data_IF_960563755002
#
_entry.id   IF_960563755002
#
_cell.length_a   1.000
_cell.length_b   1.000
_cell.length_c   1.000
_cell.angle_alpha   90.00
_cell.angle_beta   90.00
_cell.angle_gamma   90.00
#
_symmetry.space_group_name_H-M   'P 1'
#
loop_
_entity.id
_entity.type
_entity.pdbx_description
1 polymer ?
#
# COMPACT_ATOMS: atom_id res chain seq x y z
N UNK A 1 -15.11 58.16 -66.29
CA UNK A 1 -13.85 57.63 -65.47
C UNK A 1 -15.12 56.56 -64.51
N UNK A 2 -14.86 55.11 -64.74
CA UNK A 2 -15.46 54.46 -64.08
C UNK A 2 -14.21 53.08 -63.61
N UNK A 3 -13.96 53.38 -62.60
CA UNK A 3 -13.06 52.21 -61.57
C UNK A 3 -13.69 51.14 -61.70
N UNK A 4 -12.99 49.98 -62.26
CA UNK A 4 -13.01 48.66 -61.41
C UNK A 4 -12.62 48.08 -60.99
N UNK A 5 -13.25 47.89 -59.70
CA UNK A 5 -12.73 47.17 -58.42
C UNK A 5 -13.11 46.05 -58.31
N UNK A 6 -11.76 45.39 -58.83
CA UNK A 6 -11.31 43.33 -58.31
C UNK A 6 -11.42 43.13 -56.86
N UNK A 7 -12.75 42.49 -56.82
CA UNK A 7 -12.75 41.73 -55.22
C UNK A 7 -11.93 40.45 -55.03
N UNK A 8 -11.04 40.31 -54.38
CA UNK A 8 -10.18 38.92 -53.76
C UNK A 8 -11.14 38.52 -53.00
N UNK A 9 -11.80 37.37 -52.99
CA UNK A 9 -11.76 36.42 -52.30
C UNK A 9 -10.91 35.82 -51.55
N UNK A 10 -10.68 35.93 -50.29
CA UNK A 10 -9.63 35.09 -49.33
C UNK A 10 -10.54 33.86 -48.68
N UNK A 11 -10.32 32.74 -49.68
CA UNK A 11 -11.23 31.52 -48.54
C UNK A 11 -10.38 31.35 -47.61
N UNK A 12 -11.23 31.37 -46.49
CA UNK A 12 -10.61 31.05 -44.98
C UNK A 12 -10.65 29.33 -45.43
N UNK A 13 -9.48 28.90 -45.58
CA UNK A 13 -9.56 27.04 -45.47
C UNK A 13 -9.26 27.50 -43.67
N UNK A 14 -10.01 27.09 -43.22
CA UNK A 14 -10.16 26.30 -41.54
C UNK A 14 -9.61 25.01 -41.89
N UNK A 15 -8.46 25.33 -41.02
CA UNK A 15 -7.61 24.01 -40.18
C UNK A 15 -8.79 23.77 -38.98
N UNK A 16 -9.39 22.28 -39.36
CA UNK A 16 -10.42 21.82 -38.01
C UNK A 16 -8.93 20.93 -37.43
N UNK A 17 -8.05 21.09 -36.44
CA UNK A 17 -7.39 20.01 -35.72
C UNK A 17 -8.22 19.59 -35.35
N UNK A 18 -8.77 18.35 -35.57
CA UNK A 18 -9.00 16.94 -34.46
C UNK A 18 -8.28 16.70 -33.17
N UNK A 19 -8.94 17.60 -32.36
CA UNK A 19 -8.50 17.09 -31.13
C UNK A 19 -8.28 15.70 -30.89
N UNK A 20 -7.79 15.11 -30.93
CA UNK A 20 -7.99 13.58 -30.34
C UNK A 20 -7.72 13.71 -29.04
N UNK A 21 -9.04 13.77 -27.93
CA UNK A 21 -9.16 13.42 -27.25
C UNK A 21 -8.99 11.95 -26.70
N UNK A 22 -7.61 11.90 -26.05
CA UNK A 22 -7.70 10.02 -25.47
C UNK A 22 -8.82 9.86 -24.71
N UNK A 23 -9.30 8.30 -25.58
CA UNK A 23 -10.32 7.82 -24.35
C UNK A 23 -9.71 7.33 -23.28
N UNK A 24 -10.33 7.85 -22.03
CA UNK A 24 -9.99 7.37 -21.32
C UNK A 24 -10.16 5.68 -20.65
N UNK A 25 -8.96 4.84 -20.90
CA UNK A 25 -9.92 3.62 -20.71
C UNK A 25 -10.56 3.01 -19.64
N UNK A 26 -11.21 2.39 -19.93
CA UNK A 26 -12.90 2.25 -19.24
C UNK A 26 -12.08 1.81 -17.68
N UNK A 27 -13.05 2.06 -16.64
CA UNK A 27 -12.91 1.83 -14.96
C UNK A 27 -13.71 0.33 -15.42
N UNK A 28 -12.79 -0.77 -14.79
CA UNK A 28 -13.42 -1.89 -14.57
C UNK A 28 -13.33 -2.93 -13.42
N UNK A 29 -14.34 -3.64 -13.05
CA UNK A 29 -13.92 -4.51 -11.72
C UNK A 29 -13.25 -5.23 -12.20
N UNK A 30 -12.63 -5.81 -11.02
CA UNK A 30 -11.79 -6.53 -10.56
C UNK A 30 -11.91 -7.85 -10.20
N UNK A 31 -11.84 -9.14 -11.02
CA UNK A 31 -12.50 -10.44 -10.44
C UNK A 31 -12.18 -10.96 -9.14
N UNK A 32 -12.99 -12.03 -8.20
CA UNK A 32 -12.85 -12.22 -7.52
C UNK A 32 -10.80 -12.78 -7.04
N UNK A 33 -10.46 -13.48 -8.22
CA UNK A 33 -9.14 -13.86 -8.34
C UNK A 33 -7.69 -12.72 -8.61
N UNK A 34 -8.64 -11.86 -8.76
CA UNK A 34 -7.49 -10.85 -9.51
C UNK A 34 -7.34 -10.15 -7.59
N UNK A 35 -8.25 -10.23 -7.07
CA UNK A 35 -8.17 -9.27 -5.85
C UNK A 35 -7.83 -9.62 -4.79
N UNK A 36 -7.69 -11.28 -4.87
CA UNK A 36 -6.78 -12.60 -3.81
C UNK A 36 -5.64 -12.77 -3.95
N UNK A 37 -5.09 -11.93 -5.09
CA UNK A 37 -3.54 -11.80 -5.82
C UNK A 37 -3.06 -11.04 -4.98
N UNK A 38 -3.80 -10.02 -4.08
CA UNK A 38 -3.10 -8.73 -3.59
C UNK A 38 -2.92 -9.76 -1.82
N UNK A 39 -3.77 -10.57 -1.62
CA UNK A 39 -3.93 -10.89 0.17
C UNK A 39 -2.27 -10.98 0.66
N UNK A 40 -1.66 -12.20 -0.34
CA UNK A 40 -0.27 -12.61 0.53
C UNK A 40 0.60 -11.03 0.60
N UNK A 41 0.34 -9.89 0.03
CA UNK A 41 1.19 -8.67 0.11
C UNK A 41 0.44 -7.89 0.93
N UNK A 42 -1.03 -7.81 1.23
CA UNK A 42 -1.75 -7.06 2.53
C UNK A 42 -1.64 -7.45 3.44
N UNK A 43 -0.83 -8.71 3.72
CA UNK A 43 -0.06 -9.18 4.86
C UNK A 43 1.18 -8.64 5.35
N UNK A 44 1.82 -8.74 4.32
CA UNK A 44 3.32 -8.64 4.49
C UNK A 44 3.17 -6.57 5.04
N UNK A 45 2.45 -5.99 4.12
CA UNK A 45 1.98 -4.89 4.41
C UNK A 45 1.68 -4.35 5.87
N UNK A 46 0.57 -4.98 6.36
CA UNK A 46 0.25 -5.07 7.90
C UNK A 46 1.47 -5.83 8.66
N UNK A 47 1.98 -6.58 8.47
CA UNK A 47 3.73 -7.13 9.13
C UNK A 47 4.47 -6.16 9.48
N UNK A 48 4.58 -5.10 8.34
CA UNK A 48 5.69 -3.92 8.79
C UNK A 48 5.08 -3.47 10.32
N UNK A 49 4.13 -3.54 10.22
CA UNK A 49 4.01 -2.37 11.96
C UNK A 49 4.07 -3.37 12.88
N UNK A 50 4.72 -4.56 12.99
CA UNK A 50 5.24 -5.17 13.55
C UNK A 50 6.71 -5.20 14.52
N UNK A 51 7.09 -5.43 15.69
CA UNK A 51 8.51 -5.20 16.13
C UNK A 51 9.61 -5.80 15.29
N UNK A 52 10.32 -5.37 14.62
CA UNK A 52 11.26 -5.67 14.39
C UNK A 52 11.78 -7.44 14.67
N UNK A 53 11.95 -7.58 16.09
CA UNK A 53 12.57 -8.59 16.79
C UNK A 53 10.98 -9.58 16.90
N UNK A 54 10.04 -9.69 16.61
CA UNK A 54 8.81 -10.16 16.21
C UNK A 54 8.68 -10.68 14.95
N UNK A 55 9.05 -9.64 13.95
CA UNK A 55 8.76 -10.22 12.55
C UNK A 55 10.35 -11.29 12.31
N UNK A 56 11.89 -11.06 12.81
CA UNK A 56 12.23 -12.10 13.02
C UNK A 56 12.40 -13.45 13.47
N UNK A 57 11.91 -13.43 14.95
CA UNK A 57 11.44 -14.73 15.50
C UNK A 57 9.93 -15.17 14.99
N UNK A 58 9.14 -15.16 13.69
CA UNK A 58 8.12 -15.39 12.89
C UNK A 58 6.62 -15.19 14.38
N UNK A 59 6.95 -14.48 15.22
CA UNK A 59 6.23 -14.52 16.41
C UNK A 59 5.27 -12.73 16.39
N UNK A 60 4.62 -12.96 15.33
CA UNK A 60 3.86 -11.55 14.93
C UNK A 60 2.39 -11.86 14.92
N UNK A 61 1.87 -12.81 15.24
CA UNK A 61 0.58 -13.93 15.05
C UNK A 61 -0.17 -13.82 13.62
N UNK A 62 -1.31 -13.19 13.53
CA UNK A 62 -1.72 -13.25 12.31
C UNK A 62 -1.19 -13.01 11.09
N UNK A 63 -0.14 -11.57 11.42
CA UNK A 63 0.15 -11.03 10.56
C UNK A 63 1.79 -12.04 9.57
N UNK A 64 2.16 -13.03 10.72
CA UNK A 64 3.63 -14.11 10.13
C UNK A 64 2.32 -15.03 10.02
N UNK A 65 1.69 -15.69 10.24
CA UNK A 65 0.88 -16.62 10.15
C UNK A 65 0.41 -17.05 8.90
N UNK A 66 -0.30 -15.86 8.22
CA UNK A 66 -0.67 -15.71 6.58
C UNK A 66 0.41 -16.07 5.79
N UNK A 67 1.64 -15.69 6.05
CA UNK A 67 2.42 -16.36 4.89
C UNK A 67 4.02 -17.00 6.08
N UNK A 68 3.38 -18.23 6.08
CA UNK A 68 4.37 -19.19 6.82
C UNK A 68 5.17 -19.43 6.08
N UNK A 69 5.59 -19.38 4.84
CA UNK A 69 6.93 -19.74 4.36
C UNK A 69 7.78 -19.01 3.87
N UNK A 70 7.47 -17.45 4.97
CA UNK A 70 8.51 -16.05 4.67
C UNK A 70 9.69 -16.64 5.67
N UNK A 71 10.84 -16.31 5.46
CA UNK A 71 12.36 -16.49 5.90
C UNK A 71 13.10 -15.03 6.03
N UNK A 72 12.17 -14.58 7.11
CA UNK A 72 13.04 -13.16 7.61
C UNK A 72 14.64 -13.30 7.37
N UNK A 73 15.20 -12.37 7.07
CA UNK A 73 17.07 -12.48 6.91
C UNK A 73 17.37 -10.95 7.96
N UNK A 74 16.13 -10.09 7.51
CA UNK A 74 16.65 -8.58 8.52
C UNK A 74 15.46 -7.84 8.88
N UNK A 75 15.60 -6.87 10.03
CA UNK A 75 14.39 -6.48 9.95
C UNK A 75 15.15 -5.13 11.03
N UNK A 76 14.75 -3.85 11.08
CA UNK A 76 15.17 -2.77 12.00
C UNK A 76 13.90 -1.73 11.81
N UNK A 77 14.69 -0.24 12.53
CA UNK A 77 13.97 0.85 12.36
C UNK A 77 13.29 0.64 13.83
N UNK A 78 12.99 1.54 14.75
CA UNK A 78 12.18 1.96 16.15
C UNK A 78 10.54 2.47 15.66
N UNK A 79 10.22 2.23 15.15
CA UNK A 79 9.00 2.82 14.56
C UNK A 79 8.40 4.21 14.95
N UNK A 80 9.83 5.05 15.27
CA UNK A 80 9.10 6.50 15.63
C UNK A 80 10.19 7.10 14.48
N UNK A 81 11.84 7.27 15.28
CA UNK A 81 12.40 8.23 14.17
C UNK A 81 13.34 7.62 13.07
N UNK A 82 12.69 6.02 12.97
CA UNK A 82 13.22 5.22 11.63
C UNK A 82 11.99 4.33 11.74
N UNK A 83 10.93 4.29 10.59
CA UNK A 83 10.17 3.25 10.72
C UNK A 83 10.45 1.55 10.68
N UNK A 84 9.61 0.96 11.28
CA UNK A 84 10.17 -0.59 10.52
C UNK A 84 10.41 -0.73 9.62
N UNK A 85 11.27 -1.73 9.08
CA UNK A 85 11.70 -2.28 7.90
C UNK A 85 11.96 -3.69 8.04
N UNK A 86 11.42 -4.66 6.80
CA UNK A 86 12.19 -5.99 7.07
C UNK A 86 12.28 -6.82 5.93
N UNK A 87 13.46 -7.52 5.46
CA UNK A 87 13.55 -8.23 4.20
C UNK A 87 13.51 -9.68 4.76
N UNK A 88 13.18 -10.63 3.84
CA UNK A 88 12.75 -11.99 3.79
C UNK A 88 12.66 -13.12 2.65
N UNK A 89 12.93 -13.76 2.58
CA UNK A 89 12.41 -15.14 1.38
C UNK A 89 11.58 -15.04 1.27
N UNK A 90 10.36 -15.41 0.54
CA UNK A 90 9.26 -16.54 0.17
C UNK A 90 9.66 -16.79 -0.98
N UNK A 91 9.55 -18.05 -0.30
CA UNK A 91 10.18 -19.27 -1.73
C UNK A 91 9.07 -19.78 -2.18
N UNK A 92 7.58 -19.71 -1.40
CA UNK A 92 6.01 -20.05 -2.04
C UNK A 92 6.21 -18.88 -2.85
N UNK A 93 6.11 -17.50 -2.81
CA UNK A 93 5.86 -16.87 -3.92
C UNK A 93 7.47 -15.94 -5.01
N UNK A 94 7.94 -17.03 -4.60
CA UNK A 94 9.65 -17.09 -5.64
C UNK A 94 10.00 -15.81 -5.45
N UNK A 95 9.64 -14.88 -4.81
CA UNK A 95 10.52 -13.75 -4.42
C UNK A 95 11.27 -13.02 -2.92
N UNK A 96 11.97 -12.02 -3.04
CA UNK A 96 12.22 -11.52 -2.26
C UNK A 96 11.44 -10.63 -1.46
N UNK A 97 11.31 -10.54 -0.29
CA UNK A 97 9.98 -9.10 0.49
C UNK A 97 10.58 -8.25 0.98
N UNK A 98 10.56 -6.53 0.81
CA UNK A 98 10.74 -6.00 1.69
C UNK A 98 9.37 -4.90 2.23
N UNK A 99 9.90 -4.82 2.99
CA UNK A 99 8.60 -4.10 3.77
C UNK A 99 8.62 -3.28 4.37
N UNK A 100 7.84 -1.85 4.40
CA UNK A 100 8.32 -0.45 5.19
C UNK A 100 6.83 -0.23 5.85
N UNK A 101 6.73 0.21 7.30
CA UNK A 101 5.73 0.42 8.06
C UNK A 101 5.58 1.67 7.27
N UNK A 102 4.25 1.81 7.86
CA UNK A 102 3.49 3.64 7.91
C UNK A 102 3.69 3.80 9.15
N UNK A 103 3.33 5.01 9.20
CA UNK A 103 2.81 6.19 10.56
C UNK A 103 1.34 5.48 11.34
N UNK A 104 0.95 6.19 12.36
CA UNK A 104 -0.23 5.85 12.74
C UNK A 104 -1.16 7.16 12.24
N UNK A 105 -2.53 7.02 11.93
CA UNK A 105 -2.59 7.68 10.43
C UNK A 105 -3.25 9.16 11.14
N UNK A 106 -3.26 9.27 12.79
CA UNK A 106 -3.49 10.84 13.20
C UNK A 106 -2.63 11.88 13.23
N UNK A 107 -1.12 10.74 12.85
CA UNK A 107 0.03 11.58 13.13
C UNK A 107 0.19 11.79 11.29
N UNK A 108 -0.41 11.61 10.48
CA UNK A 108 -0.28 12.09 9.22
C UNK A 108 -0.60 13.39 8.74
N UNK A 109 -2.11 13.84 9.60
CA UNK A 109 -2.35 14.90 9.19
C UNK A 109 -1.36 16.39 9.76
N UNK A 110 -1.17 16.09 10.56
CA UNK A 110 0.39 17.24 11.18
C UNK A 110 1.52 17.04 10.23
N UNK A 111 1.90 15.91 9.60
CA UNK A 111 3.03 15.60 9.04
C UNK A 111 2.99 16.09 7.31
N UNK A 112 1.61 16.13 7.25
CA UNK A 112 1.77 16.65 5.54
C UNK A 112 0.92 17.88 5.41
N UNK A 113 0.51 18.77 6.85
CA UNK A 113 -0.32 20.16 6.90
C UNK A 113 0.89 21.52 7.21
N UNK A 114 1.81 20.71 8.21
CA UNK A 114 2.41 21.22 9.10
C UNK A 114 3.85 22.21 7.76
N UNK A 115 4.03 23.39 7.66
CA UNK A 115 4.69 24.02 6.72
C UNK A 115 6.36 23.65 6.46
N UNK A 116 6.60 22.49 6.53
CA UNK A 116 8.31 22.11 6.41
C UNK A 116 8.35 20.71 5.34
N UNK A 117 7.25 20.39 4.51
CA UNK A 117 7.35 19.52 3.59
C UNK A 117 7.64 20.12 2.17
N UNK A 118 8.06 19.97 0.74
CA UNK A 118 8.09 20.31 -0.20
C UNK A 118 8.81 19.34 -1.03
N UNK A 119 8.50 19.48 -2.73
CA UNK A 119 9.40 18.95 -3.03
C UNK A 119 10.79 19.20 -3.46
N UNK A 120 11.52 18.27 -3.52
CA UNK A 120 13.12 18.05 -3.48
C UNK A 120 13.64 17.26 -4.25
N UNK A 121 15.11 17.40 -4.75
CA UNK A 121 15.87 16.65 -5.42
C UNK A 121 16.00 15.31 -4.45
N UNK A 122 15.84 14.51 -5.45
CA UNK A 122 16.17 12.99 -4.85
C UNK A 122 18.08 13.27 -5.01
N UNK A 123 18.93 12.58 -3.38
CA UNK A 123 20.41 12.81 -3.46
C UNK A 123 20.84 11.58 -4.39
N UNK A 124 21.74 12.19 -5.09
CA UNK A 124 22.46 11.78 -6.03
C UNK A 124 23.67 10.43 -5.96
N UNK A 125 23.79 10.48 -4.82
CA UNK A 125 24.82 9.27 -4.44
C UNK A 125 23.66 8.04 -4.15
N UNK A 126 22.82 8.20 -3.82
CA UNK A 126 21.28 7.31 -3.72
C UNK A 126 20.43 6.91 -5.02
N UNK A 127 20.26 8.07 -5.82
CA UNK A 127 19.73 7.89 -6.88
C UNK A 127 20.54 7.76 -8.20
N UNK A 128 21.69 7.50 -8.29
CA UNK A 128 22.46 8.34 -9.56
C UNK A 128 21.74 8.27 -10.60
N UNK A 129 22.21 9.26 -11.77
CA UNK A 129 21.94 9.39 -13.01
C UNK A 129 20.13 9.88 -13.16
N UNK A 130 19.49 10.04 -12.17
CA UNK A 130 18.11 10.10 -12.15
C UNK A 130 18.05 11.81 -13.17
N UNK A 131 16.93 12.01 -14.08
CA UNK A 131 17.05 13.61 -14.54
C UNK A 131 16.81 14.26 -13.35
N UNK A 132 17.21 15.93 -12.95
CA UNK A 132 17.41 16.89 -12.52
C UNK A 132 15.76 17.21 -12.00
N UNK A 133 14.62 17.28 -13.09
CA UNK A 133 13.50 17.66 -13.27
C UNK A 133 12.55 16.59 -12.20
N UNK A 134 13.28 15.61 -12.19
CA UNK A 134 12.55 14.47 -10.48
C UNK A 134 12.63 14.82 -9.30
N UNK A 135 11.57 15.32 -8.63
CA UNK A 135 11.41 15.52 -6.95
C UNK A 135 10.48 15.01 -6.52
N UNK A 136 10.91 14.52 -5.53
CA UNK A 136 9.95 14.05 -4.52
C UNK A 136 9.64 14.75 -3.15
N UNK A 137 8.79 14.36 -2.05
CA UNK A 137 8.55 14.63 -0.68
C UNK A 137 10.11 14.40 0.08
N UNK A 138 10.47 15.78 0.28
CA UNK A 138 11.82 16.01 1.10
C UNK A 138 11.55 15.12 2.48
N UNK A 139 10.57 14.63 3.07
CA UNK A 139 10.50 14.06 4.24
C UNK A 139 10.71 12.39 3.91
N UNK A 140 9.98 11.86 2.88
CA UNK A 140 10.23 10.81 2.69
C UNK A 140 11.41 10.49 2.10
N UNK A 141 11.78 11.19 0.92
CA UNK A 141 13.28 11.26 0.66
C UNK A 141 14.23 11.17 2.24
N UNK A 142 14.14 12.00 3.18
CA UNK A 142 14.98 11.80 4.09
C UNK A 142 14.86 10.39 5.12
N UNK A 143 13.71 10.09 5.03
CA UNK A 143 13.14 8.76 5.81
C UNK A 143 14.05 7.60 5.02
N UNK A 144 13.67 7.69 3.68
CA UNK A 144 14.37 6.23 3.01
C UNK A 144 15.97 6.58 2.96
N UNK A 145 16.05 7.81 3.05
CA UNK A 145 17.50 7.87 3.31
C UNK A 145 18.46 6.84 4.38
N UNK A 146 17.66 6.85 5.41
CA UNK A 146 17.99 6.75 6.61
C UNK A 146 18.39 4.78 6.73
N UNK A 147 17.58 4.03 6.28
CA UNK A 147 17.16 2.60 5.61
C UNK A 147 18.09 1.98 4.76
N UNK A 148 18.35 2.93 3.19
CA UNK A 148 18.12 2.43 1.99
C UNK A 148 19.39 1.61 1.62
N UNK A 149 20.53 2.14 2.63
CA UNK A 149 21.96 0.96 2.33
C UNK A 149 21.91 -0.51 3.26
N UNK A 150 21.10 -0.31 4.35
CA UNK A 150 20.88 -1.59 5.16
C UNK A 150 19.97 -2.79 4.44
N UNK A 151 18.72 -1.98 3.53
CA UNK A 151 18.04 -2.39 3.43
C UNK A 151 18.55 -3.33 1.58
N UNK A 152 19.63 -2.39 1.07
CA UNK A 152 20.28 -2.82 -0.02
C UNK A 152 20.96 -3.85 0.31
N UNK A 153 21.74 -3.91 1.34
CA UNK A 153 22.70 -5.09 1.51
C UNK A 153 22.10 -6.08 2.21
N UNK A 154 20.85 -6.00 2.93
CA UNK A 154 19.96 -7.30 3.05
C UNK A 154 19.30 -7.66 1.76
N UNK A 155 18.73 -6.93 1.30
CA UNK A 155 18.24 -7.10 -0.19
C UNK A 155 18.96 -8.02 -1.16
N UNK A 156 20.36 -8.02 -0.97
CA UNK A 156 21.19 -8.50 -1.98
C UNK A 156 21.85 -9.72 -1.68
N UNK A 157 22.03 -10.07 -0.29
CA UNK A 157 22.39 -11.43 0.96
C UNK A 157 20.63 -12.11 0.88
N UNK A 158 20.02 -11.65 0.74
CA UNK A 158 18.36 -12.46 0.36
C UNK A 158 18.47 -13.53 -0.76
N UNK A 159 19.08 -12.57 -2.12
CA UNK A 159 18.96 -12.50 -3.58
C UNK A 159 20.03 -13.85 -3.70
N UNK A 160 21.50 -13.65 -2.96
CA UNK A 160 22.24 -14.22 -3.10
C UNK A 160 21.94 -15.78 -2.15
N UNK A 161 21.07 -15.65 -1.43
CA UNK A 161 21.00 -17.11 -0.52
C UNK A 161 19.98 -17.97 -1.10
N UNK A 162 18.80 -17.27 -2.28
CA UNK A 162 17.76 -17.99 -2.24
C UNK A 162 17.75 -18.29 -4.34
N UNK A 163 19.18 -17.76 -4.98
CA UNK A 163 19.25 -17.52 -5.98
C UNK A 163 17.58 -16.90 -7.14
N UNK A 164 17.09 -16.20 -6.24
CA UNK A 164 15.96 -15.74 -6.76
C UNK A 164 16.32 -14.49 -7.82
N UNK A 165 15.39 -14.28 -8.49
CA UNK A 165 15.71 -12.84 -9.44
C UNK A 165 14.28 -11.65 -9.45
N UNK A 166 13.77 -11.68 -8.08
CA UNK A 166 12.66 -11.32 -7.93
C UNK A 166 12.69 -10.77 -6.45
N UNK A 167 11.88 -9.18 -6.25
CA UNK A 167 11.87 -8.17 -5.21
C UNK A 167 11.03 -7.72 -5.35
N UNK A 168 9.60 -7.98 -4.13
CA UNK A 168 8.54 -7.59 -3.75
C UNK A 168 8.57 -6.38 -3.06
N UNK A 169 8.08 -4.86 -3.36
CA UNK A 169 8.22 -4.56 -2.24
C UNK A 169 7.11 -3.97 -1.71
N UNK A 170 6.82 -4.00 -0.41
CA UNK A 170 5.62 -4.06 -0.05
C UNK A 170 5.51 -2.71 0.91
N UNK A 171 4.26 -1.86 1.45
CA UNK A 171 4.33 -0.75 2.20
C UNK A 171 2.71 -0.11 2.79
N UNK A 172 2.54 0.13 3.54
CA UNK A 172 1.12 0.98 3.99
C UNK A 172 1.17 2.48 4.42
N UNK A 173 0.57 3.33 3.84
CA UNK A 173 0.28 4.96 4.37
C UNK A 173 2.35 5.35 3.86
N UNK A 174 2.68 5.98 5.07
CA UNK A 174 4.13 6.26 4.68
C UNK A 174 5.28 5.19 4.28
N UNK A 175 4.99 3.72 4.80
CA UNK A 175 5.47 3.13 4.34
C UNK A 175 5.62 2.27 2.49
N UNK A 176 3.95 3.21 1.78
CA UNK A 176 4.02 2.70 0.87
C UNK A 176 5.07 3.87 0.16
N UNK A 177 5.12 5.32 0.24
CA UNK A 177 5.69 5.85 0.08
C UNK A 177 7.18 5.69 0.07
N UNK A 178 7.65 4.78 1.00
CA UNK A 178 9.12 4.44 1.33
C UNK A 178 9.55 3.30 0.29
N UNK A 179 9.01 2.48 -0.45
CA UNK A 179 8.33 1.28 -0.65
C UNK A 179 8.50 1.95 -2.50
N UNK A 180 7.85 2.54 -2.86
CA UNK A 180 7.73 3.38 -4.17
C UNK A 180 9.20 3.70 -4.24
N UNK A 181 9.77 4.61 -3.05
CA UNK A 181 11.05 4.82 -3.38
C UNK A 181 12.39 3.84 -3.41
N UNK A 182 12.25 3.09 -2.73
CA UNK A 182 12.77 1.76 -3.18
C UNK A 182 12.85 1.22 -4.22
N UNK A 183 11.48 1.25 -5.04
CA UNK A 183 11.45 0.67 -6.00
C UNK A 183 11.84 1.74 -7.45
N UNK A 184 12.81 2.27 -6.94
CA UNK A 184 13.45 3.81 -7.72
C UNK A 184 14.62 3.02 -7.76
N UNK A 185 14.90 3.49 -6.29
CA UNK A 185 16.43 3.24 -5.71
C UNK A 185 17.11 1.87 -6.25
N UNK A 186 16.43 0.66 -5.56
CA UNK A 186 16.87 -0.66 -5.85
C UNK A 186 17.66 -1.37 -6.85
N UNK A 187 16.65 -1.27 -8.26
CA UNK A 187 16.74 -1.22 -9.47
C UNK A 187 18.34 -0.53 -10.08
N UNK A 188 19.21 0.67 -9.26
CA UNK A 188 20.57 1.22 -10.08
C UNK A 188 21.64 0.43 -9.08
N UNK A 189 21.29 -0.58 -8.52
CA UNK A 189 22.46 -1.06 -7.99
C UNK A 189 21.91 -3.00 -7.53
N UNK A 190 21.20 -3.42 -8.33
CA UNK A 190 20.46 -4.83 -8.31
C UNK A 190 20.25 -4.96 -9.66
N UNK A 191 20.99 -4.86 -11.24
CA UNK A 191 20.71 -5.37 -11.87
C UNK A 191 20.33 -6.83 -12.81
N UNK A 192 19.69 -6.53 -13.46
CA UNK A 192 19.05 -7.68 -13.74
C UNK A 192 17.97 -8.68 -12.38
N UNK A 193 17.67 -7.74 -11.89
CA UNK A 193 16.25 -8.18 -10.87
C UNK A 193 15.70 -8.05 -11.22
N UNK A 194 14.07 -8.28 -11.29
CA UNK A 194 12.85 -7.92 -11.54
C UNK A 194 12.47 -7.24 -10.03
N UNK A 195 11.47 -5.77 -10.01
CA UNK A 195 10.42 -5.63 -9.45
C UNK A 195 9.36 -5.35 -9.39
N UNK A 196 8.39 -5.83 -8.38
CA UNK A 196 6.93 -5.27 -7.97
C UNK A 196 7.06 -4.76 -7.16
N UNK A 197 5.64 -4.05 -7.16
CA UNK A 197 5.69 -2.46 -5.85
C UNK A 197 4.10 -2.81 -5.61
N UNK A 198 3.95 -2.82 -4.03
CA UNK A 198 2.65 -2.94 -3.90
C UNK A 198 2.34 -1.89 -2.75
N UNK A 199 1.75 -0.84 -3.04
CA UNK A 199 1.64 0.27 -2.17
C UNK A 199 -0.04 0.09 -1.55
N UNK A 200 -0.23 0.48 -0.45
CA UNK A 200 -1.27 0.30 0.32
C UNK A 200 -1.83 2.24 0.91
N UNK A 201 -2.59 2.56 0.87
CA UNK A 201 -2.98 3.95 0.97
C UNK A 201 -1.77 4.82 0.72
N UNK A 202 -0.99 4.49 -0.56
CA UNK A 202 0.19 5.33 -1.14
C UNK A 202 -0.43 6.87 -0.96
N UNK A 203 0.27 7.85 -0.16
CA UNK A 203 0.31 9.48 -0.59
C UNK A 203 1.30 9.60 -1.64
N UNK A 204 1.00 10.94 -2.30
CA UNK A 204 1.38 11.52 -3.55
C UNK A 204 2.88 11.56 -3.15
N UNK A 205 4.13 10.96 -4.03
CA UNK A 205 5.16 10.36 -3.80
C UNK A 205 6.12 11.80 -3.78
N UNK A 206 5.36 12.41 -5.56
CA UNK A 206 6.68 13.31 -6.30
C UNK A 206 6.32 14.02 -7.21
N UNK A 207 6.63 14.89 -7.89
CA UNK A 207 6.56 15.82 -8.74
C UNK A 207 5.57 14.52 -10.57
N UNK A 208 5.16 15.63 -11.13
CA UNK A 208 4.55 14.64 -12.62
C UNK A 208 5.42 13.92 -13.23
N UNK A 209 6.91 14.70 -13.21
CA UNK A 209 8.31 14.27 -13.41
C UNK A 209 8.92 12.54 -12.92
N UNK A 210 8.09 12.78 -11.73
CA UNK A 210 8.66 11.45 -10.86
C UNK A 210 7.70 10.49 -11.30
N UNK A 211 6.25 10.62 -10.88
CA UNK A 211 5.18 9.91 -11.70
C UNK A 211 5.44 9.60 -13.25
N UNK A 212 5.59 10.29 -14.27
CA UNK A 212 6.22 9.89 -15.35
C UNK A 212 7.42 8.80 -15.53
N UNK A 213 8.65 9.03 -14.53
CA UNK A 213 9.26 8.42 -14.36
C UNK A 213 8.76 6.45 -14.02
N UNK A 214 7.96 6.89 -12.98
CA UNK A 214 7.19 5.71 -12.34
C UNK A 214 6.72 4.62 -13.36
N UNK A 215 6.14 5.53 -13.75
CA UNK A 215 5.14 4.77 -14.96
C UNK A 215 5.69 4.36 -16.31
N UNK A 216 6.87 4.68 -16.64
CA UNK A 216 7.57 4.03 -17.65
C UNK A 216 8.62 2.81 -17.26
N UNK A 217 9.31 3.19 -15.54
CA UNK A 217 9.81 2.38 -15.07
C UNK A 217 10.03 1.12 -13.81
N UNK A 218 8.52 1.16 -13.40
CA UNK A 218 8.32 0.82 -12.13
C UNK A 218 6.66 0.22 -12.32
N UNK A 219 6.70 -1.37 -12.27
CA UNK A 219 5.62 -2.26 -11.45
C UNK A 219 5.14 -2.07 -10.39
N UNK A 220 4.19 -1.26 -10.67
CA UNK A 220 3.50 -0.55 -9.67
C UNK A 220 2.25 -1.09 -9.54
N UNK A 221 1.51 -1.38 -8.55
CA UNK A 221 -0.13 -1.28 -7.90
C UNK A 221 0.18 -1.07 -6.88
N UNK A 222 -1.10 0.37 -6.86
CA UNK A 222 -1.57 0.95 -5.33
C UNK A 222 -2.52 0.67 -4.86
N UNK A 223 -3.34 0.23 -3.86
CA UNK A 223 -4.56 0.45 -3.18
C UNK A 223 -4.76 1.07 -2.16
N UNK A 224 -6.44 1.70 -2.79
CA UNK A 224 -6.70 3.03 -1.86
C UNK A 224 -8.23 2.10 -1.22
N UNK A 225 -8.17 2.45 -0.13
CA UNK A 225 -9.54 2.20 0.40
C UNK A 225 -11.00 3.16 0.49
N UNK A 226 -11.77 3.25 -0.19
CA UNK A 226 -12.88 4.18 0.37
C UNK A 226 -12.44 5.23 0.15
N UNK A 227 -13.34 6.27 0.73
CA UNK A 227 -12.94 7.71 1.18
C UNK A 227 -11.74 7.71 1.59
N UNK A 228 -10.65 6.69 1.96
CA UNK A 228 -9.53 6.91 2.71
C UNK A 228 -8.82 8.63 1.88
N UNK A 229 -8.70 9.40 2.63
CA UNK A 229 -7.37 10.99 2.09
C UNK A 229 -6.02 10.91 1.82
N UNK A 230 -5.51 9.98 2.23
CA UNK A 230 -3.89 10.06 2.14
C UNK A 230 -3.64 9.96 1.27
N UNK A 231 -3.85 9.23 -0.09
CA UNK A 231 -3.84 9.14 -1.68
C UNK A 231 -4.02 10.20 -2.45
N UNK A 232 -4.72 11.37 -1.89
CA UNK A 232 -5.07 12.47 -2.59
C UNK A 232 -4.05 13.51 -2.37
N UNK A 233 -2.99 13.35 -0.95
CA UNK A 233 -2.54 13.96 -0.12
C UNK A 233 -0.64 13.74 -0.70
N UNK A 234 0.62 14.67 -0.34
CA UNK A 234 -0.25 16.47 0.00
C UNK A 234 -0.73 16.89 -1.72
N UNK A 235 -1.33 17.60 -1.89
CA UNK A 235 -2.15 18.24 -3.03
C UNK A 235 -1.61 18.78 -4.25
N UNK A 236 -2.45 18.02 -5.59
CA UNK A 236 -2.38 18.33 -6.82
C UNK A 236 -1.82 20.01 -7.01
N UNK A 237 -1.82 20.90 -6.34
CA UNK A 237 -1.52 22.43 -6.32
C UNK A 237 -0.64 22.64 -5.66
N UNK A 238 0.23 21.86 -5.47
CA UNK A 238 1.43 21.77 -4.49
C UNK A 238 2.66 21.10 -5.37
N UNK A 239 2.21 21.00 -6.92
CA UNK A 239 2.81 19.94 -7.90
C UNK A 239 3.17 18.29 -7.55
N UNK A 240 2.75 17.88 -6.63
CA UNK A 240 2.32 16.29 -6.50
C UNK A 240 1.62 15.76 -7.51
N UNK A 241 1.81 14.44 -7.65
CA UNK A 241 0.94 13.67 -8.91
C UNK A 241 1.20 12.17 -7.92
N UNK A 242 -0.14 11.37 -8.05
CA UNK A 242 -0.22 9.89 -8.43
C UNK A 242 0.56 9.36 -9.71
N UNK A 243 1.17 8.18 -9.79
CA UNK A 243 1.11 7.76 -10.82
C UNK A 243 0.31 6.70 -11.26
N UNK A 244 0.37 5.97 -12.28
CA UNK A 244 -0.83 5.11 -12.40
C UNK A 244 -0.55 3.47 -11.59
N UNK A 245 -1.74 3.50 -11.71
CA UNK A 245 -1.90 1.83 -11.09
C UNK A 245 -2.47 1.75 -9.97
N UNK A 246 -3.86 2.56 -9.81
CA UNK A 246 -4.33 2.59 -8.77
C UNK A 246 -5.49 1.33 -8.63
N UNK A 247 -6.14 0.75 -7.71
CA UNK A 247 -7.02 -0.15 -7.37
C UNK A 247 -7.57 0.72 -6.23
N UNK A 248 -8.83 0.93 -6.53
CA UNK A 248 -9.81 1.65 -5.61
C UNK A 248 -10.92 0.65 -4.90
N UNK A 249 -10.83 0.32 -4.14
CA UNK A 249 -12.31 0.09 -3.58
C UNK A 249 -13.39 0.78 -3.18
N UNK A 250 -14.25 0.36 -3.43
CA UNK A 250 -15.73 1.45 -3.39
C UNK A 250 -16.41 0.90 -1.74
N UNK A 251 -17.19 1.73 -1.43
CA UNK A 251 -17.85 1.64 0.09
C UNK A 251 -18.34 -0.04 -0.15
N UNK A 252 -19.35 -0.43 -0.93
CA UNK A 252 -19.57 -1.73 -1.18
C UNK A 252 -18.52 -3.16 -1.17
N UNK A 253 -17.18 -2.98 -0.78
CA UNK A 253 -16.22 -3.61 -1.10
C UNK A 253 -15.78 -4.06 -2.78
N UNK A 254 -16.20 -3.69 -3.56
CA UNK A 254 -15.86 -3.55 -5.03
C UNK A 254 -14.40 -2.99 -5.26
N UNK A 255 -13.52 -4.01 -5.96
CA UNK A 255 -12.27 -3.35 -6.34
C UNK A 255 -12.25 -3.12 -8.03
N UNK A 256 -11.98 -1.55 -8.34
CA UNK A 256 -11.73 -0.89 -9.58
C UNK A 256 -10.42 -0.81 -9.76
N UNK A 257 -10.39 -1.35 -11.15
CA UNK A 257 -9.12 -0.62 -11.45
C UNK A 257 -9.36 0.81 -12.36
N UNK A 258 -8.55 1.70 -12.15
CA UNK A 258 -8.55 2.58 -11.86
C UNK A 258 -7.35 3.47 -13.01
N UNK A 259 -7.27 3.75 -14.41
CA UNK A 259 -6.27 3.95 -15.28
C UNK A 259 -5.91 5.03 -15.13
N UNK A 260 -4.46 5.44 -15.38
CA UNK A 260 -3.92 6.49 -15.33
C UNK A 260 -3.16 7.63 -13.73
N UNK A 261 -3.12 8.71 -14.26
CA UNK A 261 -2.61 9.19 -12.66
C UNK A 261 -3.63 10.16 -12.26
N UNK A 262 -3.75 9.99 -11.07
CA UNK A 262 -4.55 11.15 -10.60
C UNK A 262 -5.88 11.25 -11.06
N UNK A 263 -7.15 10.13 -11.74
CA UNK A 263 -7.85 9.97 -12.24
C UNK A 263 -9.51 10.26 -11.74
N UNK A 264 -9.53 11.21 -12.30
CA UNK A 264 -10.81 12.44 -11.64
C UNK A 264 -12.28 11.68 -11.73
N UNK A 265 -12.79 10.63 -11.95
CA UNK A 265 -13.77 10.29 -12.19
C UNK A 265 -14.01 9.94 -10.90
N UNK A 266 -15.24 9.64 -10.31
CA UNK A 266 -15.78 10.13 -9.13
C UNK A 266 -15.48 8.28 -8.17
N UNK A 267 -15.35 7.56 -9.19
CA UNK A 267 -14.86 6.16 -8.80
C UNK A 267 -13.75 5.78 -8.15
N UNK A 268 -12.95 6.90 -8.38
CA UNK A 268 -11.36 6.56 -8.23
C UNK A 268 -10.65 7.67 -7.10
N UNK A 269 -9.90 7.14 -6.25
CA UNK A 269 -9.75 7.99 -5.43
C UNK A 269 -9.41 9.56 -5.32
N UNK A 270 -9.36 10.20 -6.72
CA UNK A 270 -8.41 11.59 -7.06
C UNK A 270 -10.13 12.73 -7.37
N UNK A 271 -10.97 11.39 -8.06
CA UNK A 271 -12.33 12.05 -7.65
C UNK A 271 -13.37 11.98 -6.81
N UNK A 272 -13.46 10.68 -6.14
CA UNK A 272 -14.06 10.68 -4.51
C UNK A 272 -14.09 11.18 -3.67
N UNK A 273 -12.58 11.54 -3.54
CA UNK A 273 -11.76 12.29 -2.20
C UNK A 273 -11.59 13.76 -3.07
N UNK A 274 -12.35 14.73 -3.37
CA UNK A 274 -12.32 15.82 -3.95
C UNK A 274 -11.35 16.80 -3.55
N UNK A 275 -11.55 16.67 -2.20
CA UNK A 275 -10.57 17.39 -0.71
C UNK A 275 -10.43 16.30 0.52
N UNK A 276 -9.19 16.98 1.25
CA UNK A 276 -9.01 15.98 2.79
C UNK A 276 -10.32 15.75 3.40
N UNK A 277 -11.24 17.09 3.10
CA UNK A 277 -12.90 16.95 4.13
C UNK A 277 -13.67 16.56 3.74
N UNK A 278 -13.67 16.03 2.53
CA UNK A 278 -14.45 14.93 1.99
C UNK A 278 -13.80 13.59 2.02
N UNK A 279 -12.78 13.57 2.65
CA UNK A 279 -12.10 12.06 3.57
C UNK A 279 -12.17 11.49 4.35
N UNK A 280 -12.09 10.61 4.86
CA UNK A 280 -12.37 9.90 6.01
C UNK A 280 -11.08 9.00 6.27
N UNK A 281 -10.32 9.36 7.20
CA UNK A 281 -8.82 8.43 7.39
C UNK A 281 -9.54 7.25 8.67
N UNK A 282 -10.64 7.11 8.93
CA UNK A 282 -10.68 5.81 9.33
C UNK A 282 -11.23 4.78 8.24
N UNK A 283 -10.89 4.76 6.76
CA UNK A 283 -10.65 3.68 5.88
C UNK A 283 -9.34 3.70 5.69
N UNK A 284 -8.27 4.30 6.21
CA UNK A 284 -7.22 4.29 6.13
C UNK A 284 -6.55 2.76 6.63
N UNK A 285 -6.77 2.32 7.45
CA UNK A 285 -6.42 1.36 7.89
C UNK A 285 -7.02 0.25 7.03
N UNK A 286 -7.77 -0.12 6.52
CA UNK A 286 -8.55 -0.85 5.42
C UNK A 286 -10.22 -0.90 5.98
N UNK A 287 -10.57 -2.10 5.29
CA UNK A 287 -9.92 -3.93 4.72
C UNK A 287 -9.40 -3.24 3.59
N UNK A 288 -8.35 -4.36 3.65
CA UNK A 288 -7.84 -4.21 2.05
C UNK A 288 -7.87 -6.10 1.81
N UNK A 289 -9.19 -6.61 1.32
CA UNK A 289 -9.97 -7.68 1.25
C UNK A 289 -9.10 -8.31 2.71
N UNK A 290 -10.21 -7.68 3.41
CA UNK A 290 -10.61 -8.09 4.81
C UNK A 290 -9.38 -8.20 6.09
N UNK A 291 -8.32 -7.85 5.37
CA UNK A 291 -7.10 -7.17 6.16
C UNK A 291 -6.82 -6.02 6.29
N UNK A 292 -6.89 -5.56 7.73
CA UNK A 292 -6.24 -4.68 8.42
C UNK A 292 -5.05 -3.95 8.55
N UNK A 293 -4.54 -2.88 8.63
CA UNK A 293 -3.26 -2.57 8.45
C UNK A 293 -3.04 -1.37 9.17
N UNK A 294 -2.03 -1.27 10.36
CA UNK A 294 -1.75 -0.21 11.05
C UNK A 294 -1.28 -1.48 12.57
N UNK A 295 -0.70 0.18 13.53
CA UNK A 295 -0.26 -0.43 14.51
C UNK A 295 -0.59 -1.09 15.40
N UNK A 296 -2.26 -1.13 15.66
CA UNK A 296 -2.87 -2.27 16.62
C UNK A 296 -2.96 -3.48 16.23
N UNK A 297 -2.86 -3.87 14.65
CA UNK A 297 -2.74 -5.35 14.12
C UNK A 297 -2.11 -6.23 14.56
N UNK A 298 -0.49 -5.44 15.44
CA UNK A 298 0.42 -5.65 15.62
C UNK A 298 0.67 -5.91 17.45
N UNK A 299 -0.01 -5.09 18.29
CA UNK A 299 0.14 -5.00 19.33
C UNK A 299 -0.71 -6.43 20.49
N UNK A 300 -1.93 -7.13 19.70
CA UNK A 300 -2.11 -7.84 20.55
C UNK A 300 -1.70 -9.19 20.53
N UNK A 301 -0.28 -9.27 20.33
CA UNK A 301 0.79 -10.78 20.35
C UNK A 301 1.28 -10.65 21.79
N UNK A 302 1.07 -10.07 22.29
CA UNK A 302 1.23 -10.37 24.33
C UNK A 302 -0.01 -11.42 24.91
N UNK A 303 0.63 -12.88 24.56
CA UNK A 303 -0.11 -14.00 25.50
C UNK A 303 -1.09 -14.32 25.85
N UNK A 304 -1.19 -15.21 24.96
CA UNK A 304 -2.04 -16.21 25.34
C UNK A 304 -2.41 -17.81 24.40
N UNK A 305 -1.78 -18.82 24.75
CA UNK A 305 -2.00 -19.96 23.76
C UNK A 305 -3.84 -20.03 24.49
N UNK A 306 -4.83 -19.67 23.89
CA UNK A 306 -5.85 -19.58 24.14
C UNK A 306 -6.58 -20.52 23.33
N UNK A 307 -7.26 -21.72 23.64
CA UNK A 307 -8.10 -22.80 22.69
C UNK A 307 -9.13 -22.10 22.30
N UNK A 308 -9.07 -22.00 20.65
CA UNK A 308 -10.00 -21.59 19.72
C UNK A 308 -11.31 -22.99 19.92
N UNK A 309 -12.10 -22.64 20.61
CA UNK A 309 -13.52 -23.40 20.60
C UNK A 309 -14.19 -22.62 19.51
N UNK A 310 -14.00 -23.56 18.68
CA UNK A 310 -14.49 -23.61 17.17
C UNK A 310 -16.42 -23.38 17.52
N UNK A 311 -16.77 -22.54 17.73
CA UNK A 311 -18.55 -22.54 17.21
C UNK A 311 -19.06 -23.16 16.10
N UNK A 312 -19.31 -24.07 16.27
CA UNK A 312 -19.95 -24.99 15.29
C UNK A 312 -21.39 -24.44 15.37
N UNK A 313 -22.09 -24.07 13.79
CA UNK A 313 -23.14 -23.67 14.05
C UNK A 313 -24.10 -24.70 13.62
N UNK A 314 -24.69 -25.12 14.04
CA UNK A 314 -26.00 -26.10 13.44
C UNK A 314 -27.04 -25.46 14.16
N UNK A 315 -28.19 -25.26 12.42
CA UNK A 315 -29.47 -25.38 12.52
C UNK A 315 -29.67 -26.36 12.54
N UNK A 316 -30.96 -26.75 12.91
CA UNK A 316 -32.27 -27.45 13.06
C UNK A 316 -33.34 -27.65 13.78
N UNK A 317 -34.52 -27.17 13.34
CA UNK A 317 -35.93 -27.52 13.77
C UNK A 317 -36.48 -28.36 14.65
N UNK A 318 -37.70 -28.42 15.93
CA UNK A 318 -38.16 -29.14 15.91
C UNK A 318 -38.52 -30.11 17.31
N UNK A 319 -39.56 -29.54 17.98
CA UNK A 319 -40.68 -30.31 18.75
C UNK A 319 -40.23 -31.35 19.94
N UNK A 320 -40.36 -31.04 21.48
CA UNK A 320 -41.44 -32.03 21.56
C UNK A 320 -40.80 -32.73 23.15
N UNK A 321 -41.84 -32.43 24.69
CA UNK A 321 -41.56 -33.50 25.42
C UNK A 321 -40.67 -33.47 26.56
N UNK A 322 -40.73 -33.30 27.77
CA UNK A 322 -41.59 -33.19 28.76
C UNK A 322 -41.18 -34.55 29.45
N UNK A 323 -40.44 -34.80 30.77
CA UNK A 323 -40.01 -35.45 31.70
C UNK A 323 -39.37 -35.24 33.18
N UNK A 324 -39.83 -34.67 34.53
CA UNK A 324 -39.93 -35.19 35.28
C UNK A 324 -38.73 -35.85 36.13
N UNK A 325 -38.51 -34.68 37.23
CA UNK A 325 -38.25 -35.41 38.47
C UNK A 325 -36.79 -36.47 39.37
N UNK A 326 -36.62 -35.69 40.45
CA UNK A 326 -36.34 -36.47 41.90
C UNK A 326 -34.74 -36.53 42.16
N UNK A 327 -34.49 -36.22 43.51
CA UNK A 327 -33.47 -36.64 44.29
C UNK A 327 -31.97 -37.24 44.26
N UNK A 328 -31.20 -35.73 45.29
CA UNK A 328 -31.22 -36.23 46.41
C UNK A 328 -30.14 -37.14 46.64
N UNK A 329 -28.73 -37.57 47.43
CA UNK A 329 -28.48 -37.83 48.29
C UNK A 329 -27.29 -36.86 48.94
N UNK A 330 -26.54 -37.30 50.15
CA UNK A 330 -26.06 -36.42 51.49
C UNK A 330 -24.79 -37.05 51.54
N UNK A 331 -23.79 -36.28 51.60
CA UNK A 331 -22.92 -36.18 53.27
C UNK A 331 -21.61 -37.12 52.86
N UNK A 332 -20.80 -36.58 52.50
CA UNK A 332 -19.90 -37.06 54.44
C UNK A 332 -18.43 -36.41 54.32
N UNK A 333 -17.92 -36.13 55.70
CA UNK A 333 -16.66 -35.05 55.10
C UNK A 333 -15.53 -36.07 55.75
N UNK A 334 -14.08 -36.18 55.73
CA UNK A 334 -12.79 -36.54 56.75
C UNK A 334 -12.37 -36.87 55.50
N UNK A 335 -10.66 -37.28 56.03
CA UNK A 335 -10.17 -36.57 56.94
C UNK A 335 -8.59 -36.10 57.10
N UNK A 336 -7.44 -35.90 57.60
CA UNK A 336 -6.49 -34.94 57.64
C UNK A 336 -5.31 -36.30 56.85
N UNK A 337 -4.43 -35.96 55.53
CA UNK A 337 -3.22 -36.03 55.51
C UNK A 337 -2.55 -35.24 54.40
#
# INVERSE_FOLDING_TARGET
>A
MTFCTTFFLFGLLGLTIATVIPRADPITALSASQVAAFKPFSYYAAKAYCQPAAVLNKSCGINCDANTAFQPMAAGGDGSAIQFWYVGIDPSLKTVIVGHQGTDPNKIVPLLTDGGFFLDHLNQTLFPGLNSSIEVHNKFADEHAKTANQILSATRAALQKSNLTQVTLVGHSLGAALALLDSVFLPQFLPGIQFKTFGYGLPRVGNQAFADYVDANVQLSHVNNRQDFVPVIPLRTLGFVQPQGEKHIQDNLTWLDCPGNDNPDSRCSAGDVSSVSTGNLSNHDGPYDGVEMGGATCKNVTGTAGIATAAASTIHAGCGALFLLATAFSLLPLQLL
#
